data_IF_269718723982
#
_entry.id   IF_269718723982
#
_cell.length_a   1.000
_cell.length_b   1.000
_cell.length_c   1.000
_cell.angle_alpha   90.00
_cell.angle_beta   90.00
_cell.angle_gamma   90.00
#
_symmetry.space_group_name_H-M   'P 1'
#
loop_
_entity.id
_entity.type
_entity.pdbx_description
1 polymer ?
#
# COMPACT_ATOMS: atom_id res chain seq x y z
N UNK A 1 -9.02 20.54 -6.49
CA UNK A 1 -9.30 19.11 -6.49
C UNK A 1 -7.79 18.04 -6.53
N UNK A 2 -7.14 17.68 -5.89
CA UNK A 2 -6.52 16.70 -6.49
C UNK A 2 -7.48 15.62 -6.56
N UNK A 3 -7.19 14.99 -7.87
CA UNK A 3 -7.83 13.61 -8.23
C UNK A 3 -7.00 12.24 -7.32
N UNK A 4 -7.40 12.12 -6.35
CA UNK A 4 -6.24 10.84 -5.64
C UNK A 4 -6.57 9.96 -6.31
N UNK A 5 -5.46 9.70 -7.22
CA UNK A 5 -5.74 8.19 -7.82
C UNK A 5 -5.50 6.81 -7.00
N UNK A 6 -6.05 6.51 -5.65
CA UNK A 6 -5.91 5.84 -5.13
C UNK A 6 -6.59 4.56 -5.94
N UNK A 7 -6.13 3.34 -5.91
CA UNK A 7 -6.64 2.22 -6.22
C UNK A 7 -6.52 1.28 -5.15
N UNK A 8 -7.76 1.22 -4.49
CA UNK A 8 -8.36 0.24 -3.48
C UNK A 8 -8.94 -1.17 -4.23
N UNK A 9 -8.68 -2.39 -3.57
CA UNK A 9 -9.27 -3.66 -4.51
C UNK A 9 -10.11 -4.10 -3.13
N UNK A 10 -10.85 -4.31 -3.32
CA UNK A 10 -11.48 -5.51 -3.06
C UNK A 10 -11.52 -5.78 -1.57
N UNK A 11 -12.53 -5.42 -0.57
CA UNK A 11 -12.31 -5.44 1.13
C UNK A 11 -10.99 -4.62 1.59
N UNK A 12 -10.73 -3.65 0.76
CA UNK A 12 -9.44 -2.99 1.34
C UNK A 12 -10.32 -1.78 2.60
N UNK A 13 -9.80 -1.94 3.41
CA UNK A 13 -10.42 -0.76 4.94
C UNK A 13 -9.75 0.35 4.99
N UNK A 14 -10.04 1.24 5.23
CA UNK A 14 -9.56 3.12 5.23
C UNK A 14 -10.08 3.54 6.72
N UNK A 15 -9.77 3.44 7.44
CA UNK A 15 -10.45 4.00 8.85
C UNK A 15 -9.79 5.10 9.84
N UNK A 16 -10.58 6.14 8.93
CA UNK A 16 -10.50 7.34 9.18
C UNK A 16 -11.38 7.83 10.50
N UNK A 17 -11.58 7.06 10.96
CA UNK A 17 -12.79 7.69 11.95
C UNK A 17 -12.25 8.17 13.22
N UNK A 18 -11.19 8.01 13.27
CA UNK A 18 -10.71 8.64 14.92
C UNK A 18 -9.25 9.46 14.51
N UNK A 19 -8.67 9.31 13.52
CA UNK A 19 -7.45 10.67 13.04
C UNK A 19 -7.28 10.56 11.59
N UNK A 20 -6.48 11.33 11.01
CA UNK A 20 -6.04 11.67 9.47
C UNK A 20 -5.47 10.47 9.00
N UNK A 21 -5.74 9.86 7.87
CA UNK A 21 -5.36 9.32 6.92
C UNK A 21 -5.23 9.98 5.58
N UNK A 22 -3.65 10.46 4.93
CA UNK A 22 -3.58 11.05 4.19
C UNK A 22 -2.61 10.15 3.43
N UNK A 23 -3.05 9.80 1.73
CA UNK A 23 -2.75 8.81 0.91
C UNK A 23 -2.42 10.11 -0.14
N UNK A 24 -1.12 9.70 -1.13
CA UNK A 24 -0.53 10.42 -2.14
C UNK A 24 -1.09 9.82 -3.06
N UNK A 25 -0.62 10.28 -4.10
CA UNK A 25 -1.23 10.11 -5.98
C UNK A 25 -0.40 8.60 -6.12
N UNK A 26 -1.20 8.14 -7.18
CA UNK A 26 -0.67 6.81 -8.09
C UNK A 26 -0.08 5.17 -6.74
N UNK A 27 -1.06 5.38 -5.88
CA UNK A 27 -0.89 4.39 -4.70
C UNK A 27 -1.59 2.89 -4.78
N UNK A 28 -1.26 2.48 -4.94
CA UNK A 28 -1.89 1.09 -5.05
C UNK A 28 -2.04 0.33 -4.32
N UNK A 29 -3.08 -0.40 -3.16
CA UNK A 29 -3.53 -0.73 -1.92
C UNK A 29 -4.16 -2.02 -2.72
N UNK A 30 -3.58 -3.35 -2.07
CA UNK A 30 -4.22 -4.65 -2.85
C UNK A 30 -4.95 -5.17 -1.63
N UNK A 31 -5.97 -6.03 -2.12
CA UNK A 31 -7.38 -6.85 -1.29
C UNK A 31 -6.80 -7.14 -0.27
N UNK A 32 -8.22 -7.08 0.91
CA UNK A 32 -7.63 -7.28 2.21
C UNK A 32 -7.00 -6.33 3.21
N UNK A 33 -6.43 -5.16 2.91
CA UNK A 33 -5.56 -4.45 3.50
C UNK A 33 -6.08 -3.78 4.73
N UNK A 34 -5.92 -3.44 4.99
CA UNK A 34 -6.27 -2.41 6.32
C UNK A 34 -5.65 -1.33 6.79
N UNK A 35 -5.91 -0.25 6.45
CA UNK A 35 -5.24 1.20 7.56
C UNK A 35 -6.20 1.58 8.49
N UNK A 36 -5.87 1.80 9.62
CA UNK A 36 -6.08 2.48 10.94
C UNK A 36 -5.20 3.58 11.51
N UNK A 37 -5.57 4.18 12.22
CA UNK A 37 -5.07 5.45 13.14
C UNK A 37 -5.73 4.73 14.30
N UNK A 38 -4.95 5.05 15.57
CA UNK A 38 -5.23 5.68 16.63
C UNK A 38 -5.61 7.07 17.16
N UNK A 39 -7.08 6.69 18.11
CA UNK A 39 -7.35 8.14 18.35
C UNK A 39 -6.34 9.15 19.00
N UNK A 40 -6.39 10.24 18.88
CA UNK A 40 -5.42 11.38 19.31
C UNK A 40 -4.28 11.17 19.48
N UNK A 41 -3.40 10.08 18.94
CA UNK A 41 -2.07 9.08 19.22
C UNK A 41 -1.44 9.02 17.84
N UNK A 42 -2.17 8.51 16.50
CA UNK A 42 -1.36 8.05 15.35
C UNK A 42 -2.44 8.77 14.10
N UNK A 43 -1.55 9.28 12.86
CA UNK A 43 -1.57 9.53 11.84
C UNK A 43 -1.40 8.32 10.81
N UNK A 44 -1.92 8.10 9.55
CA UNK A 44 -1.24 7.62 8.70
C UNK A 44 -1.26 8.65 7.14
N UNK A 45 0.12 8.62 7.34
CA UNK A 45 0.46 9.15 6.06
C UNK A 45 1.56 8.80 5.00
N UNK A 46 0.92 8.54 3.59
CA UNK A 46 1.73 7.51 2.28
C UNK A 46 1.60 8.33 1.49
N UNK A 47 3.28 8.58 0.94
CA UNK A 47 3.60 9.03 -0.41
C UNK A 47 2.78 8.90 -1.18
N UNK A 48 3.53 9.04 -2.36
CA UNK A 48 3.46 9.11 -3.93
C UNK A 48 3.94 7.67 -4.67
N UNK A 49 3.24 7.15 -5.71
CA UNK A 49 4.25 5.82 -5.94
C UNK A 49 4.15 4.68 -5.03
N UNK A 50 3.28 4.77 -3.84
CA UNK A 50 3.43 3.53 -3.09
C UNK A 50 2.60 2.28 -2.92
N UNK A 51 3.34 1.04 -2.94
CA UNK A 51 2.81 0.01 -3.39
C UNK A 51 2.09 -0.88 -2.14
N UNK A 52 1.14 -1.55 -1.61
CA UNK A 52 0.98 -2.12 -0.46
C UNK A 52 0.25 -3.31 -0.85
N UNK A 53 0.60 -4.22 -0.32
CA UNK A 53 0.43 -5.46 -1.02
C UNK A 53 -1.03 -6.00 -0.03
N UNK A 54 -1.32 -7.44 -0.96
CA UNK A 54 -2.65 -8.40 0.39
C UNK A 54 -2.31 -7.98 1.43
N UNK A 55 -3.29 -8.17 2.05
CA UNK A 55 -3.54 -8.40 3.15
C UNK A 55 -2.55 -7.67 4.61
N UNK A 56 -2.05 -6.37 3.84
CA UNK A 56 -1.19 -5.80 4.85
C UNK A 56 -2.05 -4.78 6.01
N UNK A 57 -1.16 -5.27 7.60
CA UNK A 57 -2.08 -4.03 8.23
C UNK A 57 -1.08 -2.46 8.61
N UNK A 58 -2.00 -1.56 8.27
CA UNK A 58 -0.95 -0.23 8.77
C UNK A 58 -1.77 0.15 9.82
N UNK A 59 -1.42 0.51 11.01
CA UNK A 59 -1.44 1.00 11.95
C UNK A 59 -0.44 2.45 12.60
N UNK A 60 -1.32 3.33 12.10
CA UNK A 60 -0.66 4.65 12.39
C UNK A 60 0.98 5.33 11.79
N UNK A 61 1.43 4.84 10.66
CA UNK A 61 2.58 5.15 10.44
C UNK A 61 2.73 6.35 8.82
N UNK A 62 4.01 6.33 8.70
CA UNK A 62 4.53 7.04 7.95
C UNK A 62 4.84 6.38 6.98
N UNK A 63 4.83 6.40 5.21
CA UNK A 63 5.36 5.50 4.35
C UNK A 63 6.06 6.51 3.39
N UNK A 64 6.79 6.89 3.02
CA UNK A 64 7.64 7.89 2.24
C UNK A 64 7.10 7.33 0.54
N UNK A 65 7.31 8.23 -0.38
CA UNK A 65 7.51 7.39 -1.87
C UNK A 65 7.97 6.39 -2.21
N UNK A 66 7.62 6.05 -2.91
CA UNK A 66 8.19 4.66 -3.70
C UNK A 66 8.47 3.50 -2.77
N UNK A 67 7.98 3.17 -1.48
CA UNK A 67 7.92 2.25 -0.40
C UNK A 67 7.14 0.86 -1.31
N UNK A 68 7.58 -0.52 -0.77
CA UNK A 68 6.82 -1.02 -0.97
C UNK A 68 6.66 -2.15 0.06
N UNK A 69 5.24 -2.35 0.59
CA UNK A 69 4.92 -3.23 1.81
C UNK A 69 4.46 -4.65 1.30
N UNK A 70 5.11 -5.96 1.08
CA UNK A 70 4.73 -6.87 1.38
C UNK A 70 3.67 -7.52 1.65
N UNK A 71 3.07 -8.36 0.98
CA UNK A 71 1.92 -8.71 1.18
C UNK A 71 1.78 -9.64 2.72
N UNK A 72 1.02 -9.32 3.91
CA UNK A 72 1.00 -9.60 5.01
C UNK A 72 1.51 -9.32 5.70
N UNK A 73 2.37 -8.12 5.54
CA UNK A 73 2.92 -7.43 6.55
C UNK A 73 2.39 -6.52 7.36
N UNK A 74 2.79 -6.51 8.59
CA UNK A 74 2.20 -5.48 9.60
C UNK A 74 2.94 -4.19 9.61
N UNK A 75 2.75 -3.15 9.94
CA UNK A 75 3.48 -1.68 10.35
C UNK A 75 2.89 -1.30 11.33
N UNK A 76 3.17 -1.50 12.46
CA UNK A 76 3.16 -0.39 13.70
C UNK A 76 3.25 1.34 13.74
N UNK A 77 2.07 1.45 14.91
CA UNK A 77 2.16 3.54 15.05
C UNK A 77 3.59 3.60 15.42
N UNK A 78 3.66 5.25 14.60
CA UNK A 78 4.97 5.88 14.79
C UNK A 78 5.76 5.08 14.06
N UNK A 79 6.21 3.94 13.28
CA UNK A 79 6.95 3.54 12.23
C UNK A 79 6.58 4.60 11.06
N UNK A 80 8.60 4.81 10.49
CA UNK A 80 8.63 5.21 8.86
C UNK A 80 9.45 4.09 8.21
N UNK A 81 8.22 4.19 7.32
CA UNK A 81 9.22 3.65 5.92
C UNK A 81 10.03 4.50 4.80
N UNK A 82 11.05 4.57 4.90
CA UNK A 82 11.55 5.69 4.05
C UNK A 82 11.48 5.53 2.63
N UNK A 83 11.44 6.55 1.90
CA UNK A 83 11.71 6.16 0.17
C UNK A 83 12.01 5.21 -0.52
N UNK A 84 11.58 4.67 -1.09
CA UNK A 84 12.05 3.43 -2.01
C UNK A 84 12.40 2.43 -1.39
N UNK A 85 12.12 2.26 0.03
CA UNK A 85 12.27 1.08 0.61
C UNK A 85 11.29 0.25 1.07
N UNK A 86 11.90 -1.42 1.56
CA UNK A 86 11.47 -2.92 1.15
C UNK A 86 10.55 -3.35 2.18
N UNK A 87 9.55 -3.38 2.66
CA UNK A 87 9.35 -4.52 3.68
C UNK A 87 9.08 -5.81 3.00
N UNK A 88 9.72 -6.67 3.22
CA UNK A 88 9.19 -8.03 2.70
C UNK A 88 7.63 -8.45 3.46
N UNK A 89 7.39 -9.61 2.16
CA UNK A 89 6.45 -10.47 2.93
C UNK A 89 6.33 -10.74 4.40
N UNK A 90 5.27 -10.86 4.89
CA UNK A 90 4.96 -11.49 6.15
C UNK A 90 6.10 -10.99 7.29
N UNK A 91 6.54 -9.45 7.07
CA UNK A 91 7.10 -8.71 8.20
C UNK A 91 6.15 -8.24 9.24
N UNK A 92 6.78 -8.25 10.76
CA UNK A 92 6.06 -6.95 11.52
C UNK A 92 7.00 -5.85 11.93
N UNK A 93 6.88 -4.72 10.96
CA UNK A 93 7.60 -3.68 11.62
C UNK A 93 7.36 -3.33 12.83
N UNK A 94 7.78 -3.10 14.08
CA UNK A 94 7.55 -2.43 15.25
C UNK A 94 6.99 -1.11 15.45
N UNK A 95 6.42 -0.57 16.49
CA UNK A 95 6.03 0.35 17.23
C UNK A 95 7.45 1.70 17.15
N UNK A 96 7.34 3.08 16.44
CA UNK A 96 8.54 3.77 16.53
C UNK A 96 10.10 3.40 15.40
N UNK A 97 9.67 2.32 14.63
CA UNK A 97 11.04 1.38 14.11
C UNK A 97 11.07 2.69 12.94
N UNK A 98 12.41 2.99 12.69
CA UNK A 98 12.93 3.65 11.44
C UNK A 98 13.65 3.07 10.64
N UNK A 99 13.10 2.92 9.26
CA UNK A 99 13.53 2.51 8.16
C UNK A 99 14.14 3.15 7.14
N UNK A 100 15.34 3.12 6.79
CA UNK A 100 15.98 4.47 5.76
C UNK A 100 15.77 4.07 4.38
N UNK A 101 15.83 5.69 3.82
CA UNK A 101 15.41 5.32 2.18
C UNK A 101 16.56 3.96 1.32
N UNK A 102 15.31 3.48 0.90
CA UNK A 102 16.02 2.01 0.09
C UNK A 102 16.54 0.65 0.68
N UNK A 103 15.79 0.68 2.00
CA UNK A 103 16.61 -0.20 2.59
C UNK A 103 15.58 -1.25 2.72
N UNK A 104 15.90 -2.33 2.74
CA UNK A 104 15.17 -4.01 2.63
C UNK A 104 15.30 -4.40 4.46
N UNK A 105 13.93 -4.72 4.60
CA UNK A 105 13.86 -4.58 6.02
C UNK A 105 12.79 -6.29 6.14
N UNK A 106 13.13 -7.30 6.81
CA UNK A 106 12.38 -8.79 6.81
C UNK A 106 12.26 -9.03 8.01
N UNK A 107 10.89 -10.00 8.59
CA UNK A 107 11.17 -10.89 9.56
C UNK A 107 10.09 -10.54 10.87
N UNK A 108 10.09 -10.94 11.87
CA UNK A 108 9.49 -10.52 12.84
C UNK A 108 9.77 -11.12 13.80
N UNK A 109 10.02 -9.71 14.68
CA UNK A 109 10.16 -8.38 14.36
C UNK A 109 11.12 -8.24 13.30
N UNK A 110 10.42 -7.27 12.02
CA UNK A 110 11.52 -7.25 10.81
C UNK A 110 13.37 -6.41 11.38
N UNK A 111 13.95 -6.48 10.82
CA UNK A 111 15.53 -6.24 10.62
C UNK A 111 15.94 -5.70 9.08
N UNK A 112 16.81 -4.78 9.42
CA UNK A 112 17.75 -4.78 8.51
C UNK A 112 18.11 -5.89 7.70
N UNK A 113 18.08 -5.45 6.33
CA UNK A 113 18.60 -7.02 5.22
C UNK A 113 19.29 -6.42 4.54
N UNK A 114 19.27 -5.32 3.86
CA UNK A 114 20.26 -4.80 2.79
C UNK A 114 19.97 -3.76 2.07
N UNK A 115 20.61 -2.63 1.06
CA UNK A 115 20.51 -1.94 0.46
C UNK A 115 19.53 -2.54 -0.85
N UNK A 116 18.58 -1.40 -1.11
CA UNK A 116 17.94 -1.55 -2.18
C UNK A 116 18.61 -0.09 -3.79
N UNK A 117 18.65 -1.03 -4.57
CA UNK A 117 19.16 -0.27 -5.61
C UNK A 117 18.02 0.83 -6.23
N UNK A 118 17.82 2.19 -6.21
CA UNK A 118 17.06 2.87 -6.35
C UNK A 118 16.24 2.82 -7.13
N UNK A 119 16.91 2.37 -8.15
CA UNK A 119 16.03 2.42 -9.79
C UNK A 119 15.36 0.94 -9.76
N UNK A 120 16.13 -0.22 -9.23
CA UNK A 120 15.11 -1.26 -8.59
C UNK A 120 13.65 -1.44 -8.10
N UNK A 121 13.29 -0.50 -7.42
CA UNK A 121 12.93 -0.46 -5.95
C UNK A 121 11.67 0.61 -6.96
N UNK A 122 11.94 1.88 -7.73
CA UNK A 122 11.20 2.37 -9.14
C UNK A 122 10.60 1.55 -10.50
N UNK A 123 11.02 0.58 -10.77
CA UNK A 123 10.87 -0.36 -11.81
C UNK A 123 9.81 -1.40 -10.74
N UNK A 124 10.04 -1.75 -9.89
CA UNK A 124 9.17 -2.87 -9.13
C UNK A 124 7.83 -2.33 -9.02
N UNK A 125 7.77 -0.98 -8.41
CA UNK A 125 6.66 -0.24 -8.39
C UNK A 125 5.73 0.23 -9.55
N UNK A 126 6.32 0.43 -10.68
CA UNK A 126 5.82 1.05 -11.41
C UNK A 126 5.10 -0.12 -12.49
N UNK A 127 6.16 -1.37 -12.39
CA UNK A 127 5.26 -2.95 -12.62
C UNK A 127 4.20 -3.23 -12.04
N UNK A 128 4.08 -3.00 -10.88
CA UNK A 128 3.46 -3.41 -10.10
C UNK A 128 1.84 -2.51 -10.26
N UNK A 129 2.10 -1.44 -10.63
CA UNK A 129 1.24 -0.49 -10.89
C UNK A 129 0.68 -0.98 -12.96
N UNK A 130 1.24 -0.89 -13.58
CA UNK A 130 0.61 -1.36 -14.66
C UNK A 130 0.25 -2.41 -14.85
N UNK A 131 0.84 -3.56 -13.95
CA UNK A 131 -0.01 -4.69 -13.91
C UNK A 131 -1.35 -4.55 -13.02
N UNK A 132 -1.63 -4.23 -12.68
CA UNK A 132 -2.88 -3.93 -12.21
C UNK A 132 -3.70 -2.94 -12.64
N UNK A 133 -3.33 -2.03 -13.34
CA UNK A 133 -4.33 -1.04 -14.85
C UNK A 133 -4.77 -2.12 -16.10
N UNK A 134 -4.17 -3.27 -15.92
CA UNK A 134 -4.55 -4.36 -17.09
C UNK A 134 -5.41 -4.80 -16.43
N UNK A 135 -5.55 -5.58 -15.06
CA UNK A 135 -6.23 -6.01 -14.41
C UNK A 135 -7.39 -5.60 -14.61
N UNK A 136 -7.45 -4.39 -13.78
CA UNK A 136 -8.68 -4.00 -13.46
C UNK A 136 -9.53 -3.36 -15.00
N UNK A 137 -8.51 -3.25 -16.38
CA UNK A 137 -9.39 -3.12 -17.72
C UNK A 137 -9.93 -5.19 -17.91
N UNK A 138 -9.52 -6.10 -17.68
CA UNK A 138 -10.18 -7.01 -17.83
C UNK A 138 -11.42 -7.17 -17.32
N UNK A 139 -11.64 -6.70 -15.78
CA UNK A 139 -12.64 -6.47 -15.20
C UNK A 139 -13.95 -5.86 -15.84
N UNK A 140 -13.51 -4.89 -15.88
CA UNK A 140 -14.13 -3.53 -16.73
C UNK A 140 -15.03 -4.37 -18.04
N UNK A 141 -14.33 -5.08 -18.71
CA UNK A 141 -14.63 -5.97 -20.35
C UNK A 141 -15.58 -6.96 -19.72
N UNK A 142 -14.98 -7.93 -18.48
CA UNK A 142 -16.00 -8.65 -18.53
C UNK A 142 -17.64 -8.13 -17.86
N UNK A 143 -17.32 -7.00 -16.86
CA UNK A 143 -18.59 -6.60 -16.64
C UNK A 143 -19.28 -6.25 -17.62
N UNK A 144 -18.68 -5.41 -19.18
CA UNK A 144 -19.29 -5.59 -20.10
C UNK A 144 -20.41 -6.75 -20.89
N UNK A 145 -19.23 -8.19 -20.37
CA UNK A 145 -20.08 -9.00 -21.73
C UNK A 145 -20.76 -9.76 -20.65
N UNK A 146 -21.00 -9.50 -19.38
CA UNK A 146 -21.86 -10.16 -18.50
C UNK A 146 -23.04 -9.51 -18.16
N UNK A 147 -23.29 -8.40 -18.57
CA UNK A 147 -24.69 -7.79 -18.85
C UNK A 147 -25.81 -8.13 -20.54
N UNK A 148 -26.51 -8.95 -20.39
CA UNK A 148 -27.23 -9.55 -21.26
C UNK A 148 -28.23 -9.11 -21.34
N UNK A 149 -28.64 -8.29 -20.31
CA UNK A 149 -30.34 -8.17 -20.00
C UNK A 149 -30.57 -6.33 -20.99
N UNK A 150 -30.19 -6.08 -21.69
CA UNK A 150 -31.45 -4.73 -21.95
C UNK A 150 -32.31 -5.40 -22.94
N UNK A 151 -32.72 -6.28 -23.22
CA UNK A 151 -33.56 -7.07 -24.64
C UNK A 151 -35.01 -8.12 -23.54
N UNK A 152 -35.17 -7.78 -22.75
CA UNK A 152 -36.42 -8.20 -22.30
C UNK A 152 -37.58 -7.33 -21.52
N UNK A 153 -38.23 -6.57 -22.43
CA UNK A 153 -39.23 -6.46 -22.30
C UNK A 153 -40.12 -6.35 -23.24
#
# INVERSE_FOLDING_TARGET
GSEMCIRDRFNTVLRGDVNSIRVGDRVNIQDGSVLHTLYQKSTIEIGNDVSIGHNVVIHGAKIHDYALIGMGAVVMDDAVVGEGALVAAGSVVLSRTQIGPHEMWAGSPAKFIKMVEPEKAKEMNVKIAKNYLMYSKWYEQDAEETNPSADIL
#
